data_IF_644917934742
#
_entry.id   IF_644917934742
#
_cell.length_a   1.000
_cell.length_b   1.000
_cell.length_c   1.000
_cell.angle_alpha   90.00
_cell.angle_beta   90.00
_cell.angle_gamma   90.00
#
_symmetry.space_group_name_H-M   'P 1'
#
loop_
_entity.id
_entity.type
_entity.pdbx_description
1 polymer ?
#
# COMPACT_ATOMS: atom_id res chain seq x y z
N UNK A 1 2.73 19.20 6.06
CA UNK A 1 1.76 18.96 6.81
C UNK A 1 0.20 19.24 5.53
N UNK A 2 -0.49 18.22 4.75
CA UNK A 2 -1.55 18.50 4.53
C UNK A 2 -2.46 19.25 5.03
N UNK A 3 -3.03 20.30 4.85
CA UNK A 3 -4.58 20.40 5.55
C UNK A 3 -5.72 19.92 4.68
N UNK A 4 -6.61 18.50 5.57
CA UNK A 4 -7.93 18.55 4.63
C UNK A 4 -9.18 19.62 4.92
N UNK A 5 -9.87 20.25 4.20
CA UNK A 5 -11.21 20.46 3.98
C UNK A 5 -11.60 19.79 5.16
N UNK A 6 -12.06 20.48 6.49
CA UNK A 6 -12.83 20.64 7.64
C UNK A 6 -13.36 19.21 8.13
N UNK A 7 -12.56 18.09 7.64
CA UNK A 7 -13.20 16.70 7.82
C UNK A 7 -11.64 16.23 8.69
N UNK A 8 -11.77 15.32 10.03
CA UNK A 8 -10.73 14.49 10.49
C UNK A 8 -10.14 13.38 9.19
N UNK A 9 -8.85 12.86 8.93
CA UNK A 9 -9.05 11.61 8.42
C UNK A 9 -9.60 10.54 8.59
N UNK A 10 -9.85 9.51 7.58
CA UNK A 10 -10.30 8.07 8.30
C UNK A 10 -9.33 7.28 8.92
N UNK A 11 -8.34 7.04 8.60
CA UNK A 11 -7.29 7.00 9.22
C UNK A 11 -6.01 7.68 8.89
N UNK A 12 -4.92 7.76 9.48
CA UNK A 12 -3.44 7.81 9.75
C UNK A 12 -2.66 6.68 9.76
N UNK A 13 -1.57 6.92 9.50
CA UNK A 13 -0.42 5.34 9.24
C UNK A 13 0.90 6.05 9.58
N UNK A 14 1.07 5.32 10.75
CA UNK A 14 2.57 5.57 11.67
C UNK A 14 3.52 5.13 10.11
N UNK A 15 4.52 5.98 10.00
CA UNK A 15 5.82 5.80 9.24
C UNK A 15 6.49 4.40 9.40
N UNK A 16 7.23 4.55 10.29
CA UNK A 16 7.25 3.05 11.44
C UNK A 16 6.82 1.94 10.99
N UNK A 17 5.38 1.91 10.75
CA UNK A 17 4.13 1.16 10.58
C UNK A 17 4.72 0.22 9.06
N UNK A 18 5.10 1.47 8.15
CA UNK A 18 5.42 0.84 6.59
C UNK A 18 6.18 -0.21 6.87
N UNK A 19 5.48 -1.95 6.41
CA UNK A 19 6.56 -2.92 6.38
C UNK A 19 7.50 -2.81 4.74
N UNK A 20 6.20 -2.66 3.74
CA UNK A 20 6.75 -2.57 2.52
C UNK A 20 5.52 -2.27 1.68
N UNK A 21 5.55 -1.57 0.15
CA UNK A 21 5.26 -0.46 -0.58
C UNK A 21 5.42 -1.41 -1.82
N UNK A 22 4.07 -1.90 -2.21
CA UNK A 22 4.75 -2.52 -3.40
C UNK A 22 3.12 -2.92 -4.44
N UNK A 23 3.41 -2.72 -5.85
CA UNK A 23 2.57 -3.11 -6.54
C UNK A 23 1.46 -4.14 -7.02
N UNK A 24 0.63 -4.19 -6.73
CA UNK A 24 -0.70 -5.26 -6.51
C UNK A 24 -0.93 -5.66 -7.66
N UNK A 25 -0.66 -6.79 -7.86
CA UNK A 25 -1.47 -7.97 -9.24
C UNK A 25 -2.52 -7.26 -9.49
N UNK A 26 -2.69 -7.05 -11.00
CA UNK A 26 -4.16 -5.92 -11.51
C UNK A 26 -5.48 -7.40 -11.03
N UNK A 27 -5.07 -8.56 -11.29
CA UNK A 27 -6.32 -9.79 -11.43
C UNK A 27 -6.71 -9.40 -9.77
N UNK A 28 -6.10 -9.06 -9.07
CA UNK A 28 -6.42 -9.19 -7.31
C UNK A 28 -7.80 -7.95 -7.23
N UNK A 29 -7.89 -7.16 -8.15
CA UNK A 29 -9.20 -6.35 -8.15
C UNK A 29 -9.37 -6.03 -9.18
N UNK A 30 -9.04 -6.03 -10.80
CA UNK A 30 -9.07 -5.98 -11.73
C UNK A 30 -9.26 -4.39 -12.02
N UNK A 31 -8.19 -3.37 -11.30
CA UNK A 31 -8.09 -2.60 -10.94
C UNK A 31 -7.01 -2.12 -11.60
N UNK A 32 -6.93 -1.01 -12.35
CA UNK A 32 -5.62 -0.16 -12.67
C UNK A 32 -4.89 0.54 -11.29
N UNK A 33 -3.50 0.73 -11.32
CA UNK A 33 -2.86 1.90 -10.77
C UNK A 33 -3.36 1.27 -8.97
N UNK A 34 -3.07 0.10 -8.78
CA UNK A 34 -3.49 -0.40 -7.48
C UNK A 34 -1.41 -0.60 -6.93
N UNK A 35 -1.61 -0.57 -5.35
CA UNK A 35 -0.99 -0.86 -4.65
C UNK A 35 -0.99 -0.88 -3.15
N UNK A 36 -0.32 -2.01 -2.62
CA UNK A 36 -0.30 -2.21 -1.52
C UNK A 36 0.56 -1.36 -0.44
N UNK A 37 0.14 -0.93 1.01
CA UNK A 37 0.89 -0.50 2.14
C UNK A 37 0.81 -1.90 2.99
N UNK A 38 2.14 -2.53 3.45
CA UNK A 38 2.01 -3.36 4.06
C UNK A 38 2.02 -2.95 5.80
N UNK A 39 1.20 -3.11 6.64
CA UNK A 39 1.11 -3.05 8.10
C UNK A 39 1.51 -4.02 9.02
N UNK A 40 2.01 -3.84 9.89
CA UNK A 40 1.55 -5.23 10.99
C UNK A 40 0.43 -6.18 11.04
N UNK A 41 -0.76 -5.36 11.57
CA UNK A 41 -1.84 -5.52 11.43
C UNK A 41 -2.65 -6.42 10.09
N UNK A 42 -2.48 -4.77 9.21
CA UNK A 42 -2.96 -5.61 8.16
C UNK A 42 -2.43 -5.19 6.34
N UNK A 43 -2.69 -5.30 5.52
CA UNK A 43 -2.20 -4.55 4.23
C UNK A 43 -3.15 -3.82 4.20
N UNK A 44 -3.21 -2.41 3.12
CA UNK A 44 -3.92 -1.15 2.99
C UNK A 44 -3.92 -1.39 1.44
N UNK A 45 -4.79 -1.42 0.43
CA UNK A 45 -4.93 -1.24 -0.83
C UNK A 45 -5.76 0.02 -1.07
N UNK A 46 -4.42 0.63 -1.91
CA UNK A 46 -4.85 2.19 -2.49
C UNK A 46 -4.80 1.77 -4.21
N UNK A 47 -5.86 2.71 -4.65
CA UNK A 47 -6.36 2.86 -6.09
C UNK A 47 -5.30 4.55 -6.31
N UNK A 48 -4.22 4.55 -7.04
CA UNK A 48 -4.37 5.97 -7.81
C UNK A 48 -5.15 6.58 -8.59
N UNK A 49 -5.01 7.79 -9.26
CA UNK A 49 -6.24 8.02 -10.40
C UNK A 49 -5.39 7.83 -11.07
N UNK A 50 -4.43 7.75 -11.23
CA UNK A 50 -3.57 7.62 -12.41
C UNK A 50 -1.98 6.83 -12.40
N UNK A 51 -1.48 6.23 -13.23
CA UNK A 51 0.38 5.55 -12.97
C UNK A 51 0.83 6.14 -12.68
N UNK A 52 1.02 7.98 -13.17
CA UNK A 52 2.00 8.93 -12.63
C UNK A 52 1.57 8.80 -11.32
N UNK A 53 0.50 9.69 -10.83
CA UNK A 53 0.33 9.21 -9.02
C UNK A 53 0.68 7.90 -8.72
N UNK A 54 0.03 6.64 -8.78
CA UNK A 54 1.00 5.56 -8.25
C UNK A 54 2.43 5.68 -8.19
N UNK A 55 2.96 5.86 -9.27
CA UNK A 55 4.42 6.03 -9.52
C UNK A 55 5.25 6.74 -8.31
N UNK A 56 4.72 8.26 -8.58
CA UNK A 56 5.30 9.06 -6.98
C UNK A 56 4.68 8.30 -5.47
N UNK A 57 3.57 8.43 -5.48
CA UNK A 57 3.29 7.12 -4.00
C UNK A 57 4.35 6.25 -3.60
N UNK A 58 4.17 5.24 -4.83
CA UNK A 58 5.13 4.07 -4.75
C UNK A 58 6.75 4.39 -4.34
N UNK A 59 7.34 5.44 -4.76
CA UNK A 59 8.37 5.97 -5.16
C UNK A 59 8.84 6.86 -3.48
N UNK A 60 7.96 7.76 -2.97
CA UNK A 60 8.35 8.09 -1.69
C UNK A 60 8.16 7.26 -0.87
N UNK A 61 7.00 6.58 -0.48
CA UNK A 61 6.86 5.13 0.25
C UNK A 61 7.56 4.42 0.68
N UNK A 62 8.51 4.03 -0.64
CA UNK A 62 9.51 2.55 -0.73
C UNK A 62 10.46 3.38 -0.36
N UNK A 63 11.14 5.04 -0.19
CA UNK A 63 12.13 5.94 0.48
C UNK A 63 12.11 5.82 1.79
N UNK A 64 10.91 5.44 2.52
CA UNK A 64 10.35 6.11 3.66
C UNK A 64 10.66 4.74 3.90
N UNK A 65 10.07 3.58 3.47
CA UNK A 65 10.35 2.08 4.06
C UNK A 65 11.86 1.79 4.47
N UNK A 66 12.66 2.10 3.61
CA UNK A 66 14.17 2.03 3.90
C UNK A 66 14.75 2.54 4.76
N UNK A 67 14.01 3.36 5.52
CA UNK A 67 14.52 3.85 6.89
C UNK A 67 13.97 2.91 7.69
N UNK A 68 13.55 2.42 7.80
CA UNK A 68 12.47 1.16 8.69
C UNK A 68 13.37 -0.22 8.79
N UNK A 69 13.96 -0.51 10.01
CA UNK A 69 14.45 -1.51 10.59
C UNK A 69 13.79 -2.43 10.42
N UNK A 70 12.39 -2.84 10.65
CA UNK A 70 11.46 -3.86 10.42
C UNK A 70 10.94 -4.06 9.29
N UNK A 71 11.31 -3.37 8.07
CA UNK A 71 10.64 -3.51 6.58
C UNK A 71 10.38 -5.11 6.54
N UNK A 72 9.82 -5.72 5.59
CA UNK A 72 9.99 -6.48 5.29
C UNK A 72 10.79 -7.68 3.83
N UNK A 73 11.42 -8.25 3.76
CA UNK A 73 12.40 -8.86 2.54
C UNK A 73 11.59 -9.72 1.50
N UNK A 74 10.48 -10.17 2.15
CA UNK A 74 9.91 -10.84 1.40
C UNK A 74 7.48 -10.23 1.29
N UNK A 75 7.25 -9.79 0.31
CA UNK A 75 5.69 -10.15 0.53
C UNK A 75 4.95 -10.44 -0.47
N UNK A 76 3.67 -10.63 -0.55
CA UNK A 76 2.64 -11.35 -1.39
C UNK A 76 2.29 -9.92 -2.25
N UNK A 77 2.40 -10.38 -3.62
CA UNK A 77 1.74 -9.68 -4.51
C UNK A 77 0.30 -9.48 -4.82
N UNK A 78 -0.35 -10.44 -4.54
CA UNK A 78 -1.54 -10.46 -4.70
C UNK A 78 -2.43 -9.75 -3.17
N UNK A 79 -3.78 -9.71 -3.41
CA UNK A 79 -4.58 -9.18 -2.43
C UNK A 79 -4.95 -10.00 -1.10
N UNK A 80 -5.19 -10.31 -0.28
CA UNK A 80 -5.70 -10.63 1.46
C UNK A 80 -6.58 -10.42 1.41
N UNK A 81 -7.68 -11.89 1.21
CA UNK A 81 -9.27 -11.52 1.34
C UNK A 81 -9.86 -12.74 2.26
N UNK A 82 -10.21 -12.55 2.88
CA UNK A 82 -11.55 -13.33 3.81
C UNK A 82 -10.28 -14.55 4.20
N UNK A 83 -9.05 -13.67 5.00
CA UNK A 83 -8.03 -15.05 5.22
C UNK A 83 -7.37 -15.49 4.42
N UNK A 84 -7.57 -15.30 3.10
CA UNK A 84 -6.68 -15.64 1.96
C UNK A 84 -5.83 -15.34 0.95
N UNK A 85 -4.66 -15.26 0.33
CA UNK A 85 -4.48 -15.03 -0.62
C UNK A 85 -5.17 -14.81 -1.96
N UNK A 86 -5.13 -14.25 -2.64
CA UNK A 86 -6.28 -14.04 -4.12
C UNK A 86 -4.95 -14.63 -5.20
N UNK A 87 -4.42 -15.99 -4.85
CA UNK A 87 -3.70 -16.94 -6.40
C UNK A 87 -4.99 -17.24 -7.15
N UNK A 88 -4.50 -17.08 -8.38
CA UNK A 88 -5.13 -17.01 -8.99
C UNK A 88 -6.50 -18.05 -9.50
N UNK A 89 -7.46 -17.39 -9.26
CA UNK A 89 -8.75 -17.84 -9.93
C UNK A 89 -8.70 -17.21 -11.53
#
# INVERSE_FOLDING_TARGET
MCRPTGKDPLCCIPLDQILAVERLHEDSFKMKNMFQIVQPERALYVQANNCVEEKEWMDILTKICQTNSNRLQHYHPAAYINGHWLWYV
#
